data_IF_840806797476
#
_entry.id   IF_840806797476
#
_cell.length_a   1.000
_cell.length_b   1.000
_cell.length_c   1.000
_cell.angle_alpha   90.00
_cell.angle_beta   90.00
_cell.angle_gamma   90.00
#
_symmetry.space_group_name_H-M   'P 1'
#
loop_
_entity.id
_entity.type
_entity.pdbx_description
1 polymer ?
#
# COMPACT_ATOMS: atom_id res chain seq x y z
N UNK A 1 12.87 -54.02 -28.66
CA UNK A 1 14.22 -52.57 -28.48
C UNK A 1 13.97 -51.42 -27.45
N UNK A 2 15.20 -51.97 -27.13
CA UNK A 2 14.79 -50.60 -25.96
C UNK A 2 15.58 -49.60 -26.26
N UNK A 3 14.61 -48.28 -26.82
CA UNK A 3 15.16 -46.68 -26.85
C UNK A 3 15.70 -46.08 -25.59
N UNK A 4 16.83 -45.83 -25.86
CA UNK A 4 17.41 -45.11 -24.74
C UNK A 4 17.42 -43.54 -24.45
N UNK A 5 16.69 -43.17 -23.85
CA UNK A 5 15.95 -41.68 -23.59
C UNK A 5 17.47 -41.23 -23.00
N UNK A 6 18.00 -40.62 -23.94
CA UNK A 6 18.96 -39.61 -23.97
C UNK A 6 19.03 -38.44 -23.33
N UNK A 7 19.17 -38.64 -22.07
CA UNK A 7 18.90 -36.98 -21.06
C UNK A 7 19.77 -35.86 -22.05
N UNK A 8 18.77 -34.96 -22.48
CA UNK A 8 18.75 -33.62 -22.76
C UNK A 8 19.20 -33.07 -21.47
N UNK A 9 20.36 -32.32 -21.65
CA UNK A 9 20.81 -31.61 -20.16
C UNK A 9 19.73 -30.22 -20.30
N UNK A 10 19.23 -29.91 -19.31
CA UNK A 10 17.90 -28.74 -19.19
C UNK A 10 19.04 -27.96 -19.26
N UNK A 11 19.34 -26.34 -20.18
CA UNK A 11 19.80 -25.28 -19.67
C UNK A 11 18.95 -24.28 -19.05
N UNK A 12 19.57 -24.45 -18.02
CA UNK A 12 18.83 -23.63 -16.67
C UNK A 12 17.96 -22.59 -16.70
N UNK A 13 16.79 -22.56 -16.41
CA UNK A 13 16.19 -21.21 -16.69
C UNK A 13 15.21 -21.15 -15.20
N UNK A 14 16.20 -20.09 -14.28
CA UNK A 14 15.52 -20.03 -12.52
C UNK A 14 14.37 -18.71 -13.19
N UNK A 15 13.04 -20.35 -12.62
CA UNK A 15 11.47 -19.30 -12.73
C UNK A 15 10.70 -19.97 -12.94
N UNK A 16 10.45 -21.28 -13.32
CA UNK A 16 9.38 -21.99 -13.58
C UNK A 16 9.11 -23.49 -12.77
N UNK A 17 8.32 -23.28 -11.59
CA UNK A 17 8.18 -24.06 -10.95
C UNK A 17 7.67 -25.32 -11.50
N UNK A 18 8.35 -26.12 -11.87
CA UNK A 18 7.46 -26.87 -12.04
C UNK A 18 7.44 -28.35 -11.62
N UNK A 19 5.63 -28.17 -11.30
CA UNK A 19 5.44 -29.53 -10.66
C UNK A 19 5.01 -30.56 -11.93
N UNK A 20 5.88 -31.59 -11.88
CA UNK A 20 5.76 -32.19 -13.04
C UNK A 20 4.37 -33.16 -12.62
N UNK A 21 3.88 -32.98 -13.76
CA UNK A 21 2.02 -33.83 -14.26
C UNK A 21 1.20 -33.84 -15.28
N UNK A 22 1.17 -33.45 -16.36
CA UNK A 22 0.62 -33.99 -17.42
C UNK A 22 -0.53 -33.40 -17.81
N UNK A 23 -0.82 -32.32 -18.04
CA UNK A 23 -2.33 -31.68 -19.19
C UNK A 23 -2.05 -30.51 -19.28
N UNK A 24 -2.39 -30.06 -20.29
CA UNK A 24 -3.07 -28.88 -21.23
C UNK A 24 -2.42 -27.49 -21.02
N UNK A 25 -2.72 -27.26 -22.65
CA UNK A 25 -2.17 -25.68 -23.33
C UNK A 25 -3.59 -25.05 -22.88
N UNK A 26 -3.97 -24.43 -21.54
CA UNK A 26 -4.97 -23.46 -21.59
C UNK A 26 -4.56 -22.68 -20.72
N UNK A 27 -4.05 -21.52 -22.20
CA UNK A 27 -3.36 -19.95 -21.56
C UNK A 27 -4.61 -18.85 -20.70
N UNK A 28 -5.31 -19.56 -19.97
CA UNK A 28 -6.59 -18.37 -19.45
C UNK A 28 -6.51 -18.43 -18.26
N UNK A 29 -6.21 -19.36 -17.37
CA UNK A 29 -5.92 -19.25 -15.73
C UNK A 29 -4.20 -18.74 -15.51
N UNK A 30 -3.89 -18.22 -15.72
CA UNK A 30 -2.37 -17.52 -14.51
C UNK A 30 -2.82 -17.63 -13.05
N UNK A 31 -1.54 -18.38 -12.91
CA UNK A 31 -1.34 -17.91 -11.45
C UNK A 31 0.33 -17.31 -10.96
N UNK A 32 -0.43 -15.68 -10.84
CA UNK A 32 0.43 -14.65 -11.30
C UNK A 32 2.10 -14.99 -10.20
N UNK A 33 1.41 -15.34 -8.98
CA UNK A 33 2.16 -15.50 -7.70
C UNK A 33 2.58 -16.58 -7.38
N UNK A 34 2.03 -17.82 -8.02
CA UNK A 34 2.87 -19.37 -7.91
C UNK A 34 2.34 -19.60 -6.47
N UNK A 35 1.29 -19.18 -5.88
CA UNK A 35 0.62 -20.01 -4.89
C UNK A 35 -0.03 -21.07 -4.42
N UNK A 36 -0.81 -21.27 -5.97
CA UNK A 36 -1.29 -22.75 -6.47
C UNK A 36 -2.53 -22.56 -6.27
N UNK A 37 -3.00 -20.76 -5.98
CA UNK A 37 -4.41 -20.59 -6.67
C UNK A 37 -4.58 -20.37 -8.20
N UNK A 38 -5.41 -20.11 -8.76
CA UNK A 38 -5.55 -19.45 -9.65
C UNK A 38 -5.88 -17.95 -9.68
N UNK A 39 -5.61 -17.09 -10.41
CA UNK A 39 -5.97 -15.41 -10.51
C UNK A 39 -6.96 -15.18 -10.79
N UNK A 40 -7.88 -16.04 -10.64
CA UNK A 40 -9.59 -16.03 -10.79
C UNK A 40 -10.19 -16.48 -9.49
N UNK A 41 -9.75 -16.93 -8.47
CA UNK A 41 -9.78 -17.99 -7.10
C UNK A 41 -9.12 -17.75 -6.19
N UNK A 42 -8.49 -16.60 -6.66
CA UNK A 42 -7.40 -16.11 -5.47
C UNK A 42 -7.76 -14.36 -4.60
N UNK A 43 -7.95 -14.40 -2.99
CA UNK A 43 -8.16 -12.99 -3.11
C UNK A 43 -7.10 -12.11 -2.69
N UNK A 44 -5.73 -12.52 -3.11
CA UNK A 44 -4.38 -12.05 -3.05
C UNK A 44 -3.67 -12.05 -4.96
N UNK A 45 -4.24 -11.85 -5.88
CA UNK A 45 -3.79 -12.50 -7.44
C UNK A 45 -2.68 -11.91 -7.47
N UNK A 46 -1.55 -11.31 -6.45
CA UNK A 46 -0.31 -10.95 -6.83
C UNK A 46 0.67 -11.39 -5.71
N UNK A 47 -0.11 -11.69 -4.38
CA UNK A 47 0.90 -11.66 -3.08
C UNK A 47 0.25 -13.02 -2.45
N UNK A 48 1.80 -14.00 -2.37
CA UNK A 48 1.21 -15.64 -2.38
C UNK A 48 0.90 -16.25 -0.95
N UNK A 49 -0.60 -16.36 -0.86
CA UNK A 49 -1.52 -16.98 0.25
C UNK A 49 -2.56 -18.21 0.04
N UNK A 50 -1.25 -19.42 0.11
CA UNK A 50 -2.47 -20.54 -0.73
C UNK A 50 -3.09 -20.88 1.08
N UNK A 51 -2.55 -20.46 1.42
CA UNK A 51 -4.22 -20.69 3.32
C UNK A 51 -5.53 -19.70 2.65
N UNK A 52 -5.68 -18.42 1.60
CA UNK A 52 -6.64 -18.38 1.33
C UNK A 52 -6.95 -17.08 2.28
N UNK A 53 -6.36 -17.08 3.54
CA UNK A 53 -6.89 -16.63 4.71
C UNK A 53 -7.73 -15.18 4.88
N UNK A 54 -8.81 -14.71 5.14
CA UNK A 54 -9.53 -13.57 4.63
C UNK A 54 -10.50 -13.32 6.20
N UNK A 55 -9.89 -12.91 7.05
CA UNK A 55 -10.83 -12.56 8.33
C UNK A 55 -11.74 -12.22 8.49
N UNK A 56 -12.38 -10.82 7.91
CA UNK A 56 -13.21 -10.25 8.33
C UNK A 56 -14.48 -10.52 7.13
N UNK A 57 -13.90 -11.30 5.97
CA UNK A 57 -14.80 -11.74 4.85
C UNK A 57 -14.88 -10.34 4.23
N UNK A 58 -14.43 -9.68 3.60
CA UNK A 58 -14.78 -8.83 2.71
C UNK A 58 -14.51 -9.22 1.35
N UNK A 59 -13.67 -10.07 0.77
CA UNK A 59 -12.90 -10.79 -0.24
C UNK A 59 -11.67 -10.41 -0.41
N UNK A 60 -10.83 -9.61 0.32
CA UNK A 60 -9.35 -9.59 -0.05
C UNK A 60 -8.84 -10.59 0.84
N UNK A 61 -7.74 -10.98 0.83
CA UNK A 61 -7.22 -11.69 1.66
C UNK A 61 -6.00 -10.83 2.44
N UNK A 62 -6.08 -11.67 3.42
CA UNK A 62 -4.99 -11.11 4.91
C UNK A 62 -3.66 -10.77 4.52
N UNK A 63 -3.17 -10.98 3.49
CA UNK A 63 -1.74 -10.67 3.05
C UNK A 63 -2.08 -8.83 2.35
N UNK A 64 -3.02 -9.06 1.19
CA UNK A 64 -2.88 -7.76 0.40
C UNK A 64 -4.12 -7.19 1.53
N UNK A 65 -4.76 -7.46 2.01
CA UNK A 65 -5.77 -6.60 2.65
C UNK A 65 -4.86 -5.37 4.02
N UNK A 66 -5.08 -4.18 3.80
CA UNK A 66 -4.70 -3.04 4.76
C UNK A 66 -5.53 -3.30 6.29
N UNK A 67 -6.66 -3.89 6.58
CA UNK A 67 -7.48 -3.62 7.01
C UNK A 67 -8.15 -5.07 7.36
N UNK A 68 -6.95 -6.26 8.08
CA UNK A 68 -7.65 -7.95 7.81
C UNK A 68 -8.70 -8.22 9.17
N UNK A 69 -8.89 -7.08 9.62
CA UNK A 69 -10.29 -7.21 10.85
C UNK A 69 -11.68 -6.64 10.81
N UNK A 70 -11.29 -5.64 9.25
CA UNK A 70 -12.53 -4.56 9.59
C UNK A 70 -13.09 -4.49 7.82
N UNK A 71 -14.01 -6.03 7.67
CA UNK A 71 -14.74 -5.40 6.25
C UNK A 71 -15.24 -4.23 5.69
N UNK A 72 -15.09 -2.99 6.56
CA UNK A 72 -16.21 -1.94 6.01
C UNK A 72 -14.87 -1.01 5.61
N UNK A 73 -13.31 -1.57 5.28
CA UNK A 73 -12.16 -0.99 4.57
C UNK A 73 -11.44 -2.19 3.52
N UNK A 74 -12.00 -2.75 2.74
CA UNK A 74 -11.37 -4.04 1.86
C UNK A 74 -10.56 -3.04 0.94
N UNK A 75 -9.64 -2.82 1.24
CA UNK A 75 -8.15 -1.65 0.10
C UNK A 75 -8.81 -1.99 -1.20
N UNK A 76 -7.97 -0.60 -1.71
CA UNK A 76 -7.66 -0.23 -3.11
C UNK A 76 -8.33 1.22 -3.29
N UNK A 77 -8.94 1.87 -2.73
CA UNK A 77 -9.43 3.48 -2.69
C UNK A 77 -8.23 3.80 -2.38
N UNK A 78 -7.01 3.47 -2.10
CA UNK A 78 -5.61 4.16 -1.48
C UNK A 78 -5.90 5.71 0.09
N UNK A 79 -6.69 5.01 0.50
CA UNK A 79 -7.25 5.64 1.75
C UNK A 79 -6.93 4.74 3.60
N UNK A 80 -5.29 3.59 3.42
CA UNK A 80 -5.83 3.04 4.63
C UNK A 80 -4.93 3.71 5.52
N UNK A 81 -5.52 4.18 6.74
CA UNK A 81 -4.93 4.84 7.73
C UNK A 81 -3.71 4.31 8.41
N UNK A 82 -3.06 3.50 7.61
CA UNK A 82 -1.61 3.11 8.35
C UNK A 82 -0.51 2.48 7.52
N UNK A 83 -0.86 2.28 6.16
CA UNK A 83 0.36 1.84 5.00
C UNK A 83 0.76 3.32 4.44
N UNK A 84 1.31 4.67 5.31
CA UNK A 84 2.22 5.58 4.70
C UNK A 84 1.72 6.82 4.47
N UNK A 85 0.60 7.14 3.86
CA UNK A 85 0.31 8.98 3.43
C UNK A 85 -1.20 9.05 3.97
N UNK A 86 -1.78 8.87 4.84
CA UNK A 86 -2.33 10.24 5.35
C UNK A 86 -0.62 10.83 5.88
N UNK A 87 -0.73 12.28 5.44
CA UNK A 87 0.21 13.46 5.59
C UNK A 87 -0.85 14.04 6.86
N UNK A 88 -0.46 12.74 7.94
CA UNK A 88 -0.85 13.64 9.51
C UNK A 88 -0.02 14.99 9.25
N UNK A 89 -0.22 16.14 8.69
CA UNK A 89 0.59 17.69 8.74
C UNK A 89 0.17 17.58 10.53
N UNK A 90 1.06 16.98 11.26
CA UNK A 90 0.86 17.62 12.86
C UNK A 90 0.30 18.75 13.28
N UNK A 91 -1.22 18.98 13.75
CA UNK A 91 -1.05 20.33 14.05
C UNK A 91 -1.12 20.96 13.82
N UNK A 92 -1.01 21.72 12.62
CA UNK A 92 -1.15 23.93 12.68
C UNK A 92 -2.73 23.98 13.12
N UNK A 93 -2.88 23.88 14.43
CA UNK A 93 -3.73 24.37 14.82
C UNK A 93 -3.82 25.94 14.09
N UNK A 94 -5.20 25.97 13.56
CA UNK A 94 -5.91 27.59 12.69
C UNK A 94 -5.38 28.74 14.05
N UNK A 95 -5.47 28.30 14.84
CA UNK A 95 -4.54 29.51 15.98
C UNK A 95 -3.45 29.58 15.84
N UNK A 96 -2.97 29.02 15.60
CA UNK A 96 -1.09 29.29 15.43
C UNK A 96 -0.62 29.77 14.04
N UNK A 97 -1.34 30.07 12.66
CA UNK A 97 -2.08 30.65 11.97
C UNK A 97 -2.16 32.34 11.80
N UNK A 98 -2.68 32.46 13.37
CA UNK A 98 -2.87 34.01 14.07
C UNK A 98 -1.67 34.94 14.52
N UNK A 99 -1.00 33.75 14.98
CA UNK A 99 0.75 34.70 16.00
C UNK A 99 1.42 35.57 15.47
N UNK A 100 1.92 35.37 13.77
CA UNK A 100 2.62 36.32 13.08
C UNK A 100 1.73 37.46 12.67
N UNK A 101 0.30 37.76 12.87
CA UNK A 101 -0.35 38.76 12.89
C UNK A 101 -0.61 39.20 13.91
N UNK A 102 -0.80 38.63 15.40
CA UNK A 102 -0.98 39.40 16.10
C UNK A 102 0.17 39.99 17.03
N UNK A 103 1.71 39.63 16.48
CA UNK A 103 2.86 39.94 16.80
C UNK A 103 3.12 41.22 15.97
N UNK A 104 2.52 41.23 14.77
CA UNK A 104 2.91 42.05 14.11
C UNK A 104 1.54 43.80 14.08
N UNK A 105 0.57 42.79 14.16
CA UNK A 105 -0.57 43.93 15.39
C UNK A 105 0.53 45.01 16.67
N UNK A 106 0.75 44.15 17.64
CA UNK A 106 1.35 44.12 19.12
C UNK A 106 2.53 45.66 18.43
N UNK A 107 3.25 45.31 17.21
CA UNK A 107 4.58 45.79 16.96
C UNK A 107 4.31 46.88 16.48
N UNK A 108 3.23 46.89 15.59
CA UNK A 108 2.58 48.47 14.80
C UNK A 108 1.90 49.06 15.95
N UNK A 109 1.03 48.76 16.64
CA UNK A 109 0.57 49.25 18.05
C UNK A 109 1.74 50.19 18.78
N UNK A 110 2.80 49.47 19.23
CA UNK A 110 3.87 50.01 19.95
C UNK A 110 4.73 50.84 19.26
N UNK A 111 4.82 51.12 17.68
CA UNK A 111 5.25 52.08 16.76
C UNK A 111 4.64 53.27 16.75
N UNK A 112 3.06 53.08 17.34
CA UNK A 112 1.88 54.16 17.03
C UNK A 112 2.21 54.88 18.51
N UNK A 113 2.77 54.56 19.51
CA UNK A 113 2.63 54.67 20.84
C UNK A 113 4.23 55.88 21.05
N UNK A 114 5.49 55.20 20.32
CA UNK A 114 6.31 56.05 20.26
C UNK A 114 6.79 57.54 19.52
N UNK A 115 5.61 58.10 18.59
CA UNK A 115 5.58 59.27 18.29
C UNK A 115 5.24 60.42 19.10
N UNK A 116 5.22 60.41 20.28
CA UNK A 116 4.89 61.05 21.40
C UNK A 116 6.34 62.21 20.85
N UNK A 117 6.52 62.93 19.85
CA UNK A 117 7.68 63.99 19.47
C UNK A 117 8.35 64.68 21.16
N UNK A 118 9.50 64.92 21.16
CA UNK A 118 9.85 65.97 22.25
C UNK A 118 10.51 67.19 21.77
N UNK A 119 10.10 68.23 22.82
CA UNK A 119 9.49 70.00 22.70
C UNK A 119 8.79 69.98 23.37
N UNK A 120 9.44 71.12 24.70
CA UNK A 120 10.56 72.20 24.85
C UNK A 120 10.62 72.43 26.00
#
# INVERSE_FOLDING_TARGET
DELMVEIIPDSGTPGANRCAGIDDLHFENADRDGDGILDEDDNCPDDPNGNQSDQDLDGLGDVCDCAPTNANEPGDDGQCPSCGSSTITPGVSPLLALLPLLVLWGVLRAARKGAGSPRR
#
